data_IF_778986170845
#
_entry.id   IF_778986170845
#
_cell.length_a   1.000
_cell.length_b   1.000
_cell.length_c   1.000
_cell.angle_alpha   90.00
_cell.angle_beta   90.00
_cell.angle_gamma   90.00
#
_symmetry.space_group_name_H-M   'P 1'
#
loop_
_entity.id
_entity.type
_entity.pdbx_description
1 polymer ?
#
# COMPACT_ATOMS: atom_id res chain seq x y z
N UNK A 1 107.35 12.26 44.90
CA UNK A 1 106.36 12.20 43.26
C UNK A 1 105.36 11.77 43.04
N UNK A 2 104.70 12.15 43.43
CA UNK A 2 103.06 11.78 43.14
C UNK A 2 101.78 12.72 41.96
N UNK A 3 101.58 12.45 41.27
CA UNK A 3 100.57 12.86 40.37
C UNK A 3 99.11 12.76 40.49
N UNK A 4 98.61 13.77 41.04
CA UNK A 4 97.51 14.06 41.51
C UNK A 4 96.33 14.28 39.67
N UNK A 5 95.68 13.43 39.59
CA UNK A 5 94.23 13.23 38.51
C UNK A 5 92.70 13.59 39.00
N UNK A 6 92.30 14.59 38.42
CA UNK A 6 91.06 15.06 38.73
C UNK A 6 90.01 14.64 38.32
N UNK A 7 89.06 14.08 39.25
CA UNK A 7 87.79 13.95 38.46
C UNK A 7 86.87 14.90 37.87
N UNK A 8 86.06 14.55 36.83
CA UNK A 8 85.08 15.62 35.98
C UNK A 8 83.95 14.96 36.53
N UNK A 9 83.14 15.21 37.39
CA UNK A 9 81.63 15.32 37.30
C UNK A 9 80.80 15.76 36.19
N UNK A 10 79.75 14.31 35.77
CA UNK A 10 79.65 14.56 34.36
C UNK A 10 77.42 15.37 35.05
N UNK A 11 77.22 15.76 34.87
CA UNK A 11 76.10 16.48 35.43
C UNK A 11 74.79 15.91 34.05
N UNK A 12 74.19 15.07 33.98
CA UNK A 12 73.46 14.47 33.29
C UNK A 12 71.87 15.17 33.65
N UNK A 13 71.90 15.88 32.72
CA UNK A 13 70.48 16.52 32.73
C UNK A 13 69.06 15.54 32.14
N UNK A 14 68.52 15.32 32.94
CA UNK A 14 67.25 14.77 32.09
C UNK A 14 66.45 15.77 31.83
N UNK A 15 65.92 15.89 31.01
CA UNK A 15 65.04 16.82 29.87
C UNK A 15 63.59 15.86 30.38
N UNK A 16 62.56 16.26 31.04
CA UNK A 16 61.43 15.47 31.27
C UNK A 16 60.73 15.97 30.16
N UNK A 17 60.26 15.13 29.05
CA UNK A 17 59.45 15.43 28.41
C UNK A 17 57.90 15.16 28.46
N UNK A 18 56.81 16.81 29.10
CA UNK A 18 55.97 16.77 28.98
C UNK A 18 55.31 16.23 27.96
N UNK A 19 53.96 15.06 28.20
CA UNK A 19 53.54 14.52 26.89
C UNK A 19 52.24 15.26 26.62
N UNK A 20 52.80 15.80 24.95
CA UNK A 20 51.69 17.03 24.59
C UNK A 20 50.48 16.39 24.61
N UNK A 21 49.26 17.19 24.92
CA UNK A 21 47.94 16.77 24.92
C UNK A 21 47.40 16.09 23.77
N UNK A 22 46.96 15.28 23.70
CA UNK A 22 46.50 14.36 23.06
C UNK A 22 45.09 15.08 21.93
N UNK A 23 45.78 15.82 20.68
CA UNK A 23 44.44 16.40 19.94
C UNK A 23 42.96 15.74 20.21
N UNK A 24 42.60 16.13 20.88
CA UNK A 24 41.01 15.31 21.15
C UNK A 24 40.81 14.95 19.58
N UNK A 25 40.27 14.52 19.35
CA UNK A 25 40.14 13.82 17.44
C UNK A 25 38.79 14.71 17.60
N UNK A 26 38.80 15.53 16.59
CA UNK A 26 37.50 16.40 16.12
C UNK A 26 36.47 15.61 15.64
N UNK A 27 35.38 15.66 16.08
CA UNK A 27 34.36 14.86 16.38
C UNK A 27 33.86 15.51 14.65
N UNK A 28 33.65 14.85 13.68
CA UNK A 28 33.29 15.39 12.62
C UNK A 28 31.97 16.05 12.39
N UNK A 29 31.61 17.23 12.08
CA UNK A 29 30.58 17.82 12.48
C UNK A 29 29.07 17.00 11.40
N UNK A 30 28.17 16.36 12.46
CA UNK A 30 27.32 15.68 12.01
C UNK A 30 26.70 16.34 10.64
N UNK A 31 26.33 15.31 9.36
CA UNK A 31 25.81 15.44 8.49
C UNK A 31 24.66 16.89 8.69
N UNK A 32 24.26 17.89 7.99
CA UNK A 32 23.48 18.99 8.22
C UNK A 32 22.39 18.41 7.58
N UNK A 33 22.12 17.51 6.80
CA UNK A 33 20.74 16.69 6.33
C UNK A 33 20.28 15.98 7.66
N UNK A 34 21.37 14.67 8.07
CA UNK A 34 21.11 14.00 8.90
C UNK A 34 20.55 14.55 9.97
N UNK A 35 20.71 15.45 10.88
CA UNK A 35 21.13 16.64 12.17
C UNK A 35 19.31 17.68 12.07
N UNK A 36 19.24 17.24 10.09
CA UNK A 36 17.32 18.29 10.15
C UNK A 36 16.74 17.16 10.24
N UNK A 37 16.71 16.03 9.56
CA UNK A 37 16.03 14.84 9.52
C UNK A 37 15.30 14.30 10.84
N UNK A 38 16.66 14.39 11.80
CA UNK A 38 16.58 13.95 13.25
C UNK A 38 15.43 14.94 14.07
N UNK A 39 15.51 16.51 13.72
CA UNK A 39 15.10 17.10 14.30
C UNK A 39 13.26 17.00 14.18
N UNK A 40 13.44 17.10 12.89
CA UNK A 40 11.71 16.33 12.22
C UNK A 40 11.23 15.00 12.67
N UNK A 41 11.90 14.12 12.44
CA UNK A 41 11.72 12.76 12.70
C UNK A 41 10.72 12.27 14.04
N UNK A 42 9.63 11.88 14.19
CA UNK A 42 9.35 11.25 15.84
C UNK A 42 9.51 9.68 15.45
N UNK A 43 10.14 9.09 16.48
CA UNK A 43 10.37 7.76 16.91
C UNK A 43 8.83 7.26 17.13
N UNK A 44 8.57 6.10 16.46
CA UNK A 44 7.47 5.00 16.79
C UNK A 44 8.36 3.57 17.11
N UNK A 45 7.50 3.35 18.27
CA UNK A 45 7.91 2.84 19.42
C UNK A 45 7.56 0.87 18.92
N UNK A 46 6.79 0.67 17.57
CA UNK A 46 6.32 -0.20 17.17
C UNK A 46 5.87 -0.46 15.76
N UNK A 47 5.57 -1.82 15.01
CA UNK A 47 4.83 -1.71 14.16
C UNK A 47 3.65 -2.95 14.52
N UNK A 48 3.79 -3.30 15.15
CA UNK A 48 2.83 -4.50 15.96
C UNK A 48 1.47 -3.88 16.34
N UNK A 49 0.60 -4.17 16.44
CA UNK A 49 -0.93 -3.78 16.76
C UNK A 49 -0.55 -3.78 18.27
N UNK A 50 -1.72 -3.02 18.66
CA UNK A 50 -1.64 -2.43 20.56
C UNK A 50 -0.64 -2.09 21.01
N UNK A 51 -0.54 -1.85 22.52
CA UNK A 51 0.27 -1.06 23.23
C UNK A 51 -0.30 0.72 23.40
N UNK A 52 0.61 1.44 23.63
CA UNK A 52 0.54 2.35 24.04
C UNK A 52 0.25 3.46 22.27
N UNK A 53 -0.54 4.43 22.14
CA UNK A 53 -1.08 4.44 20.65
C UNK A 53 -0.40 6.64 20.70
N UNK A 54 0.41 6.94 21.64
CA UNK A 54 0.74 8.29 21.86
C UNK A 54 1.66 8.64 20.60
N UNK A 55 2.84 7.91 20.42
CA UNK A 55 3.76 7.73 19.50
C UNK A 55 3.06 7.95 18.40
N UNK A 56 1.63 7.80 17.27
CA UNK A 56 1.18 7.82 16.30
C UNK A 56 0.69 9.14 16.08
N UNK A 57 0.39 9.86 17.53
CA UNK A 57 -0.45 11.33 17.60
C UNK A 57 0.47 12.20 16.64
N UNK A 58 1.95 12.36 16.18
CA UNK A 58 2.19 13.38 15.36
C UNK A 58 1.92 12.53 13.88
N UNK A 59 1.47 10.93 13.77
CA UNK A 59 1.24 11.02 12.10
C UNK A 59 -0.60 11.19 12.15
N UNK A 60 -1.34 11.13 13.42
CA UNK A 60 -2.77 12.02 13.67
C UNK A 60 -2.56 13.02 13.21
N UNK A 61 -1.76 13.66 13.70
CA UNK A 61 -1.68 15.34 13.46
C UNK A 61 -1.47 15.71 12.04
N UNK A 62 -0.30 14.84 11.10
CA UNK A 62 0.04 15.19 9.81
C UNK A 62 -1.39 14.56 9.08
N UNK A 63 -2.28 13.75 9.25
CA UNK A 63 -3.39 13.12 8.90
C UNK A 63 -4.11 13.93 8.54
N UNK A 64 -4.78 15.20 9.43
CA UNK A 64 -5.07 16.01 9.74
C UNK A 64 -7.09 15.86 9.33
N UNK A 65 -7.62 16.44 8.59
CA UNK A 65 -9.41 16.17 8.40
C UNK A 65 -8.99 15.51 6.68
N UNK A 66 -8.14 15.05 6.42
CA UNK A 66 -8.18 13.96 5.47
C UNK A 66 -9.61 12.81 4.79
N UNK A 67 -10.22 12.79 4.41
CA UNK A 67 -11.49 12.13 3.81
C UNK A 67 -10.52 10.64 3.74
N UNK A 68 -9.48 10.85 2.93
CA UNK A 68 -8.52 9.43 2.35
C UNK A 68 -7.08 9.73 2.57
N UNK A 69 -6.61 8.90 3.39
CA UNK A 69 -5.19 8.50 3.75
C UNK A 69 -4.80 7.32 2.88
N UNK A 70 -3.65 7.58 2.12
CA UNK A 70 -3.15 6.48 1.40
C UNK A 70 -1.50 6.19 2.00
N UNK A 71 -1.99 4.98 2.50
CA UNK A 71 -0.76 4.26 3.39
C UNK A 71 -0.20 3.55 2.36
N UNK A 72 1.27 3.66 1.96
CA UNK A 72 1.91 3.15 1.18
C UNK A 72 3.02 1.68 1.81
N UNK A 73 3.67 1.02 0.84
CA UNK A 73 4.68 -0.15 1.48
C UNK A 73 5.86 -0.48 0.47
N UNK A 74 6.56 -0.38 0.18
CA UNK A 74 7.89 -0.34 -0.39
C UNK A 74 8.25 -2.27 -0.97
N UNK A 75 7.04 -3.02 -0.53
CA UNK A 75 7.01 -4.96 -1.02
C UNK A 75 5.72 -4.84 -0.16
N UNK A 76 4.88 -5.39 -1.18
CA UNK A 76 3.77 -5.89 -0.55
C UNK A 76 3.95 -7.28 0.31
N UNK A 77 4.63 -7.95 0.31
CA UNK A 77 5.42 -8.76 1.35
C UNK A 77 6.40 -8.70 2.54
N UNK A 78 5.91 -7.19 3.20
CA UNK A 78 6.74 -7.38 4.46
C UNK A 78 5.72 -7.27 5.71
N UNK A 79 5.70 -8.35 6.63
CA UNK A 79 5.45 -8.23 7.91
C UNK A 79 5.02 -6.70 8.85
N UNK A 80 6.33 -6.19 9.01
CA UNK A 80 6.40 -4.83 9.41
C UNK A 80 5.39 -3.58 8.78
N UNK A 81 5.38 -4.09 7.68
CA UNK A 81 4.66 -2.68 6.88
C UNK A 81 3.10 -2.96 6.80
N UNK A 82 2.80 -4.47 7.07
CA UNK A 82 0.98 -4.67 6.99
C UNK A 82 0.81 -4.40 8.65
N UNK A 83 1.57 -4.94 9.69
CA UNK A 83 1.43 -4.75 11.00
C UNK A 83 1.45 -3.62 11.77
N UNK A 84 2.28 -2.12 10.74
CA UNK A 84 2.00 -0.64 10.89
C UNK A 84 0.81 -0.21 10.36
N UNK A 85 0.22 -0.77 9.24
CA UNK A 85 -1.24 -0.39 8.47
C UNK A 85 -2.25 -0.78 9.83
N UNK A 86 -1.91 -2.06 9.78
CA UNK A 86 -3.15 -2.22 11.30
C UNK A 86 -3.28 -1.47 12.41
N UNK A 87 -2.02 -1.27 13.04
CA UNK A 87 -1.57 -0.45 14.03
C UNK A 87 -2.04 1.19 13.85
N UNK A 88 -1.70 1.55 12.59
CA UNK A 88 -2.72 3.00 12.46
C UNK A 88 -3.64 2.90 12.06
N UNK A 89 -4.61 1.99 11.72
CA UNK A 89 -6.34 2.08 11.03
C UNK A 89 -6.51 1.88 12.60
N UNK A 90 -5.93 1.31 13.55
CA UNK A 90 -6.63 0.78 14.87
C UNK A 90 -6.67 2.80 15.25
N UNK A 91 -5.34 3.10 15.90
CA UNK A 91 -5.35 4.39 16.22
C UNK A 91 -6.60 5.89 15.52
N UNK A 92 -6.29 5.24 14.09
CA UNK A 92 -7.29 6.60 13.09
C UNK A 92 -8.86 6.15 13.65
N UNK A 93 -9.27 4.75 13.47
CA UNK A 93 -10.93 4.62 13.95
C UNK A 93 -11.08 4.66 15.51
N UNK A 94 -9.94 5.11 16.35
CA UNK A 94 -10.16 4.85 18.14
C UNK A 94 -10.44 6.94 18.01
N UNK A 95 -9.15 7.39 17.36
CA UNK A 95 -8.75 8.68 17.87
C UNK A 95 -9.26 10.00 16.47
N UNK A 96 -9.52 9.70 15.52
CA UNK A 96 -10.04 10.67 14.17
C UNK A 96 -10.91 9.86 13.23
N UNK A 97 -11.58 8.83 14.00
CA UNK A 97 -13.09 8.82 12.96
C UNK A 97 -12.97 8.06 11.83
N UNK A 98 -11.63 7.44 11.80
CA UNK A 98 -12.43 6.38 10.32
C UNK A 98 -12.91 5.20 10.34
N UNK A 99 -13.42 4.77 8.89
CA UNK A 99 -14.27 3.95 9.52
C UNK A 99 -14.09 2.33 8.52
N UNK A 100 -13.15 3.26 7.31
CA UNK A 100 -13.24 2.12 5.91
C UNK A 100 -11.78 1.57 6.12
N UNK A 101 -10.97 0.61 6.10
CA UNK A 101 -9.76 -0.09 5.76
C UNK A 101 -10.36 -0.60 4.16
N UNK A 102 -9.28 0.10 3.04
CA UNK A 102 -9.37 -0.04 2.15
C UNK A 102 -8.26 -1.12 1.65
N UNK A 103 -8.60 -2.00 0.52
CA UNK A 103 -6.96 -3.42 0.37
C UNK A 103 -7.13 -2.56 -0.86
N UNK A 104 -5.53 -2.75 -1.19
CA UNK A 104 -5.10 -2.73 -3.16
C UNK A 104 -5.59 -4.24 -3.22
N UNK A 105 -6.80 -4.67 -3.60
CA UNK A 105 -6.91 -5.78 -3.31
C UNK A 105 -8.44 -6.04 -4.27
N UNK A 106 -8.92 -7.11 -4.96
CA UNK A 106 -10.75 -7.78 -5.48
C UNK A 106 -11.42 -6.92 -4.90
N UNK A 107 -12.30 -6.06 -5.90
CA UNK A 107 -13.40 -5.11 -5.28
C UNK A 107 -14.62 -6.44 -4.75
N UNK A 108 -14.89 -7.52 -5.13
CA UNK A 108 -15.16 -8.68 -4.73
C UNK A 108 -14.83 -9.69 -3.66
N UNK A 109 -13.70 -9.67 -3.52
CA UNK A 109 -13.01 -10.55 -2.30
C UNK A 109 -12.98 -9.17 -1.36
N UNK A 110 -13.04 -7.76 -1.35
CA UNK A 110 -13.37 -6.74 -0.09
C UNK A 110 -14.88 -6.93 0.07
N UNK A 111 -15.83 -7.24 -0.44
CA UNK A 111 -17.72 -7.39 -0.67
C UNK A 111 -17.61 -8.71 0.00
N UNK A 112 -16.91 -9.76 0.25
CA UNK A 112 -17.08 -10.89 0.74
C UNK A 112 -16.35 -10.80 2.36
N UNK A 113 -15.23 -10.15 2.49
CA UNK A 113 -14.50 -9.49 3.78
C UNK A 113 -15.54 -8.34 4.61
N UNK A 114 -16.27 -7.57 3.94
CA UNK A 114 -17.04 -6.71 4.53
C UNK A 114 -17.99 -7.91 5.23
N UNK A 115 -18.88 -8.56 4.47
CA UNK A 115 -19.94 -9.44 4.97
C UNK A 115 -19.72 -10.12 6.12
N UNK A 116 -18.22 -10.14 6.49
CA UNK A 116 -17.77 -10.73 7.69
C UNK A 116 -17.74 -10.03 8.41
N UNK A 117 -16.96 -8.94 8.30
CA UNK A 117 -16.61 -8.00 9.62
C UNK A 117 -17.89 -7.46 9.94
N UNK A 118 -19.08 -7.38 8.74
CA UNK A 118 -20.11 -6.31 9.35
C UNK A 118 -21.32 -7.19 10.06
N UNK A 119 -21.33 -8.43 9.42
CA UNK A 119 -22.24 -9.53 9.57
C UNK A 119 -22.10 -10.78 10.29
N UNK A 120 -20.64 -11.06 9.99
CA UNK A 120 -20.25 -12.65 10.82
C UNK A 120 -20.14 -13.79 9.64
N UNK A 121 -20.75 -13.68 8.16
CA UNK A 121 -20.73 -13.63 7.12
C UNK A 121 -19.39 -14.88 6.31
N UNK A 122 -19.26 -16.16 6.28
CA UNK A 122 -18.27 -16.77 5.74
C UNK A 122 -16.97 -16.82 6.59
N UNK A 123 -16.06 -17.58 6.28
CA UNK A 123 -14.77 -17.71 7.26
C UNK A 123 -13.69 -16.58 6.14
N UNK A 124 -12.97 -15.92 6.94
CA UNK A 124 -11.87 -15.00 6.21
C UNK A 124 -11.18 -15.56 6.08
N UNK A 125 -10.43 -16.44 6.70
CA UNK A 125 -8.81 -17.17 6.37
C UNK A 125 -9.50 -17.80 5.21
N UNK A 126 -10.95 -18.29 4.85
CA UNK A 126 -10.95 -19.17 3.52
C UNK A 126 -11.20 -18.16 2.45
N UNK A 127 -11.97 -17.23 2.66
CA UNK A 127 -12.08 -16.27 1.77
C UNK A 127 -11.03 -15.59 1.17
N UNK A 128 -9.78 -15.51 2.00
CA UNK A 128 -8.54 -15.35 1.53
C UNK A 128 -7.76 -15.70 0.89
N UNK A 129 -8.20 -17.42 0.95
CA UNK A 129 -7.07 -18.45 0.47
C UNK A 129 -7.95 -18.65 -0.79
N UNK A 130 -9.17 -18.53 -1.49
CA UNK A 130 -9.94 -18.69 -2.23
C UNK A 130 -9.90 -17.48 -3.88
N UNK A 131 -10.03 -16.06 -2.82
CA UNK A 131 -10.16 -15.07 -3.63
C UNK A 131 -8.69 -14.27 -3.94
N UNK A 132 -7.71 -14.59 -3.27
CA UNK A 132 -6.37 -14.06 -3.57
C UNK A 132 -5.47 -14.71 -3.88
N UNK A 133 -5.55 -15.35 -4.84
CA UNK A 133 -4.71 -16.02 -5.62
C UNK A 133 -4.04 -15.24 -7.14
N UNK A 134 -2.87 -15.53 -7.39
CA UNK A 134 -2.22 -15.01 -8.69
C UNK A 134 -1.77 -13.36 -8.77
N UNK A 135 -2.86 -12.51 -9.05
CA UNK A 135 -2.59 -11.04 -8.96
C UNK A 135 -2.62 -10.73 -7.13
N UNK A 136 -2.52 -11.24 -6.43
CA UNK A 136 -3.32 -10.68 -4.81
C UNK A 136 -2.55 -12.02 -3.96
N UNK A 137 -1.38 -12.97 -5.03
CA UNK A 137 -1.14 -14.28 -4.07
C UNK A 137 -0.06 -13.48 -2.87
N UNK A 138 0.38 -12.65 -2.72
CA UNK A 138 0.82 -11.74 -1.40
C UNK A 138 -0.27 -11.06 -0.08
N UNK A 139 -1.62 -11.26 -0.54
CA UNK A 139 -2.32 -10.66 0.22
C UNK A 139 -3.04 -12.32 1.77
N UNK A 140 -3.07 -13.19 1.05
CA UNK A 140 -3.51 -13.60 1.95
C UNK A 140 -2.29 -14.25 3.27
N UNK A 141 -2.41 -13.17 3.92
CA UNK A 141 -1.38 -13.42 5.04
C UNK A 141 -1.90 -13.09 6.56
N UNK A 142 -1.02 -13.75 7.24
CA UNK A 142 -1.78 -13.99 9.22
C UNK A 142 -2.01 -11.94 9.57
N UNK A 143 -1.27 -11.44 8.74
CA UNK A 143 -1.14 -10.55 9.42
C UNK A 143 -2.98 -9.45 8.80
N UNK A 144 -2.91 -9.58 7.77
CA UNK A 144 -4.13 -9.18 6.91
C UNK A 144 -5.55 -10.02 7.79
N UNK A 145 -5.39 -11.52 8.12
CA UNK A 145 -6.13 -12.01 8.65
C UNK A 145 -6.55 -11.21 10.06
N UNK A 146 -5.84 -11.40 10.69
CA UNK A 146 -5.43 -11.06 12.19
C UNK A 146 -6.37 -9.19 12.27
N UNK A 147 -6.20 -8.47 11.33
CA UNK A 147 -6.77 -6.97 11.02
C UNK A 147 -8.19 -7.51 10.68
N UNK A 148 -8.69 -8.34 9.63
CA UNK A 148 -9.88 -8.46 9.61
C UNK A 148 -10.90 -9.06 10.17
N UNK A 149 -9.77 -10.05 11.59
CA UNK A 149 -10.56 -10.58 12.81
C UNK A 149 -11.21 -9.57 13.62
N UNK A 150 -9.78 -8.50 13.77
CA UNK A 150 -10.12 -7.32 14.69
C UNK A 150 -11.39 -6.27 14.44
N UNK A 151 -10.96 -6.09 13.09
CA UNK A 151 -12.63 -5.50 12.58
C UNK A 151 -13.98 -6.25 12.94
N UNK A 152 -14.05 -7.28 12.63
CA UNK A 152 -15.29 -8.23 13.38
C UNK A 152 -15.41 -7.71 14.75
N UNK A 153 -14.24 -8.06 15.62
CA UNK A 153 -14.60 -7.82 17.39
C UNK A 153 -15.11 -6.51 17.81
N UNK A 154 -14.11 -5.48 17.08
CA UNK A 154 -14.49 -4.14 16.90
C UNK A 154 -16.12 -4.03 16.76
N UNK A 155 -16.45 -4.26 15.78
CA UNK A 155 -17.65 -4.40 15.09
C UNK A 155 -18.99 -5.02 16.34
N UNK A 156 -18.99 -6.10 16.69
CA UNK A 156 -19.24 -6.11 17.92
C UNK A 156 -19.44 -5.70 19.07
N UNK A 157 -18.28 -4.85 19.65
CA UNK A 157 -18.97 -3.92 20.69
C UNK A 157 -18.94 -2.43 20.17
N UNK A 158 -19.29 -2.53 18.73
CA UNK A 158 -19.49 -0.83 18.41
C UNK A 158 -20.87 -1.28 17.25
N UNK A 159 -21.93 -1.36 17.44
CA UNK A 159 -22.89 -2.09 16.45
C UNK A 159 -23.54 -1.14 15.91
N UNK A 160 -23.33 0.09 16.51
CA UNK A 160 -24.06 1.25 15.86
C UNK A 160 -23.19 2.32 15.11
N UNK A 161 -21.72 2.41 15.00
CA UNK A 161 -21.03 2.65 14.72
C UNK A 161 -19.14 2.10 13.88
N UNK A 162 -20.32 1.05 12.89
CA UNK A 162 -19.37 -0.27 12.59
C UNK A 162 -17.96 0.34 11.70
N UNK A 163 -16.88 -0.33 11.68
CA UNK A 163 -15.77 -0.53 10.42
C UNK A 163 -16.23 -1.12 9.56
N UNK A 164 -15.96 -0.93 8.28
CA UNK A 164 -16.17 -1.61 7.05
C UNK A 164 -14.63 -2.09 5.98
N UNK A 165 -14.79 -3.12 5.15
CA UNK A 165 -13.67 -3.30 4.83
C UNK A 165 -13.77 -2.81 3.17
N UNK A 166 -12.68 -2.86 2.42
CA UNK A 166 -13.52 -2.70 0.77
C UNK A 166 -11.54 -3.05 0.03
N UNK A 167 -11.90 -3.72 -0.98
CA UNK A 167 -11.07 -3.67 -2.23
C UNK A 167 -11.13 -3.03 -2.62
N UNK A 168 -10.52 -2.05 -3.62
CA UNK A 168 -10.42 -1.37 -4.65
C UNK A 168 -10.33 -1.21 -6.12
N UNK A 169 -9.72 -2.56 -5.85
CA UNK A 169 -9.06 -3.16 -7.66
C UNK A 169 -10.10 -4.11 -8.33
N UNK A 170 -9.70 -4.36 -9.56
CA UNK A 170 -10.61 -4.80 -10.48
C UNK A 170 -10.03 -6.17 -10.84
N UNK A 171 -9.04 -6.55 -9.99
CA UNK A 171 -8.52 -8.00 -10.82
C UNK A 171 -9.00 -9.04 -10.88
N UNK A 172 -9.95 -9.14 -9.74
CA UNK A 172 -10.96 -10.24 -10.21
C UNK A 172 -12.43 -10.09 -9.92
N UNK A 173 -12.96 -10.31 -10.31
CA UNK A 173 -14.79 -10.41 -10.20
C UNK A 173 -15.38 -11.91 -9.62
N UNK A 174 -14.99 -12.05 -8.16
CA UNK A 174 -15.92 -13.30 -7.99
C UNK A 174 -17.59 -13.35 -8.02
N UNK A 175 -18.14 -14.38 -8.25
CA UNK A 175 -19.42 -14.72 -8.43
C UNK A 175 -20.58 -13.99 -7.98
N UNK A 176 -20.08 -13.26 -6.99
CA UNK A 176 -21.62 -13.05 -5.77
C UNK A 176 -21.96 -11.49 -6.72
N UNK A 177 -21.07 -10.88 -7.35
CA UNK A 177 -20.92 -9.69 -7.71
C UNK A 177 -22.23 -9.88 -8.74
N UNK A 178 -21.99 -10.76 -9.66
CA UNK A 178 -22.72 -11.32 -10.48
C UNK A 178 -24.31 -11.76 -10.26
N UNK A 179 -24.33 -12.42 -9.45
CA UNK A 179 -25.64 -13.00 -8.18
C UNK A 179 -26.47 -11.48 -8.08
N UNK A 180 -25.30 -10.60 -7.01
CA UNK A 180 -26.28 -9.01 -6.67
C UNK A 180 -27.05 -8.43 -7.62
N UNK A 181 -26.22 -8.79 -8.70
CA UNK A 181 -26.75 -7.82 -9.92
C UNK A 181 -28.52 -8.52 -10.51
N UNK A 182 -28.22 -9.48 -11.29
CA UNK A 182 -28.84 -10.94 -11.22
C UNK A 182 -29.97 -10.65 -10.84
N UNK A 183 -29.80 -11.16 -9.26
CA UNK A 183 -31.05 -11.24 -7.99
C UNK A 183 -31.69 -9.83 -8.18
N UNK A 184 -30.79 -8.44 -8.27
CA UNK A 184 -31.55 -7.10 -8.58
C UNK A 184 -32.63 -6.60 -9.65
N UNK A 185 -32.04 -7.33 -10.74
CA UNK A 185 -32.98 -7.28 -11.87
C UNK A 185 -34.12 -8.33 -12.13
N UNK A 186 -34.11 -9.70 -10.79
CA UNK A 186 -34.81 -10.72 -11.14
C UNK A 186 -35.90 -9.96 -10.49
N UNK A 187 -35.65 -9.21 -9.22
CA UNK A 187 -36.92 -8.20 -8.40
C UNK A 187 -37.34 -7.12 -9.25
N UNK A 188 -36.87 -6.38 -10.41
CA UNK A 188 -37.60 -5.08 -10.59
C UNK A 188 -37.62 -5.35 -11.91
N UNK A 189 -37.55 -5.92 -12.68
CA UNK A 189 -37.37 -6.33 -14.00
C UNK A 189 -37.01 -7.66 -14.70
N UNK A 190 -37.86 -9.04 -14.09
CA UNK A 190 -37.84 -10.15 -14.32
C UNK A 190 -37.39 -10.57 -15.59
N UNK A 191 -38.31 -9.93 -16.84
CA UNK A 191 -38.05 -10.30 -18.01
C UNK A 191 -36.71 -9.72 -18.87
N UNK A 192 -36.15 -9.37 -17.66
CA UNK A 192 -34.54 -8.66 -18.57
C UNK A 192 -33.24 -9.66 -18.20
N UNK A 193 -33.77 -11.11 -17.00
CA UNK A 193 -32.75 -11.91 -16.43
C UNK A 193 -32.20 -12.38 -17.80
N UNK A 194 -33.20 -13.29 -18.59
CA UNK A 194 -32.20 -14.04 -19.50
C UNK A 194 -30.83 -13.26 -20.65
N UNK A 195 -31.48 -12.04 -20.70
CA UNK A 195 -30.77 -10.71 -21.04
C UNK A 195 -29.08 -11.01 -20.72
N UNK A 196 -29.20 -10.75 -18.84
CA UNK A 196 -27.95 -10.22 -18.27
C UNK A 196 -27.82 -11.33 -18.15
N UNK A 197 -27.91 -12.98 -18.19
CA UNK A 197 -27.56 -14.17 -17.96
C UNK A 197 -26.87 -14.50 -19.68
N UNK A 198 -27.21 -14.15 -20.49
CA UNK A 198 -26.85 -13.99 -21.96
C UNK A 198 -25.41 -13.18 -21.96
N UNK A 199 -25.27 -11.79 -21.89
CA UNK A 199 -24.30 -10.92 -21.39
C UNK A 199 -23.03 -11.80 -20.73
N UNK A 200 -23.54 -11.84 -19.63
CA UNK A 200 -22.59 -12.50 -18.33
C UNK A 200 -22.05 -13.82 -18.70
N UNK A 201 -22.53 -14.64 -19.79
CA UNK A 201 -22.16 -16.10 -20.29
C UNK A 201 -20.79 -16.10 -20.75
N UNK A 202 -19.83 -17.09 -19.56
CA UNK A 202 -18.34 -17.28 -19.73
C UNK A 202 -17.87 -16.25 -18.82
N UNK A 203 -18.67 -14.91 -17.84
CA UNK A 203 -18.00 -13.97 -17.55
C UNK A 203 -17.70 -14.67 -15.71
N UNK A 204 -19.01 -15.11 -15.40
CA UNK A 204 -19.35 -15.55 -14.23
C UNK A 204 -18.03 -16.80 -13.77
N UNK A 205 -17.29 -16.48 -12.48
CA UNK A 205 -16.44 -17.24 -12.08
C UNK A 205 -16.77 -18.60 -11.89
N UNK A 206 -16.65 -19.87 -12.19
CA UNK A 206 -17.18 -21.45 -11.31
C UNK A 206 -15.86 -22.03 -11.05
N UNK A 207 -14.88 -21.67 -10.61
CA UNK A 207 -13.71 -22.27 -10.44
C UNK A 207 -12.56 -21.01 -9.76
N UNK A 208 -11.72 -21.81 -8.83
CA UNK A 208 -10.77 -20.81 -8.20
C UNK A 208 -10.31 -19.94 -8.58
N UNK A 209 -10.13 -18.33 -7.99
CA UNK A 209 -9.29 -17.12 -8.45
C UNK A 209 -8.77 -17.09 -9.60
N UNK A 210 -7.40 -17.68 -8.58
CA UNK A 210 -6.28 -18.26 -9.91
C UNK A 210 -6.55 -18.71 -10.97
N UNK A 211 -7.09 -19.86 -11.20
CA UNK A 211 -7.68 -19.97 -12.44
C UNK A 211 -8.25 -19.48 -13.69
N UNK A 212 -9.01 -19.57 -12.86
CA UNK A 212 -10.11 -18.38 -13.76
C UNK A 212 -9.47 -17.23 -14.25
N UNK A 213 -8.74 -16.33 -13.53
CA UNK A 213 -7.83 -15.64 -14.13
C UNK A 213 -6.74 -15.82 -15.45
N UNK A 214 -5.71 -16.92 -14.93
CA UNK A 214 -5.36 -17.65 -16.19
C UNK A 214 -6.06 -17.70 -17.37
N UNK A 215 -7.50 -18.63 -16.81
CA UNK A 215 -7.90 -18.94 -18.38
C UNK A 215 -8.09 -17.85 -18.71
N UNK A 216 -8.79 -16.85 -17.98
CA UNK A 216 -9.69 -15.18 -18.60
C UNK A 216 -8.39 -14.90 -19.94
N UNK A 217 -7.37 -14.55 -19.19
CA UNK A 217 -6.60 -13.82 -19.78
C UNK A 217 -5.45 -14.75 -20.75
N UNK A 218 -5.60 -16.39 -21.47
CA UNK A 218 -5.22 -17.48 -21.98
C UNK A 218 -6.16 -16.90 -23.17
N UNK A 219 -7.61 -16.19 -23.30
CA UNK A 219 -8.07 -15.99 -24.47
C UNK A 219 -7.69 -15.34 -25.37
N UNK A 220 -7.93 -15.69 -26.20
CA UNK A 220 -7.40 -14.66 -27.50
C UNK A 220 -7.98 -13.05 -27.20
N UNK A 221 -7.09 -12.60 -27.72
CA UNK A 221 -7.83 -10.67 -27.78
C UNK A 221 -8.97 -10.26 -27.65
N UNK A 222 -9.20 -10.79 -28.81
CA UNK A 222 -10.47 -10.60 -29.86
C UNK A 222 -11.97 -11.03 -28.85
N UNK A 223 -11.34 -12.00 -28.15
CA UNK A 223 -12.67 -12.53 -27.36
C UNK A 223 -12.86 -12.07 -26.21
N UNK A 224 -11.25 -11.37 -25.34
CA UNK A 224 -11.71 -10.48 -24.35
C UNK A 224 -12.33 -9.57 -24.46
N UNK A 225 -12.17 -8.91 -25.66
CA UNK A 225 -12.83 -7.63 -26.32
C UNK A 225 -14.14 -7.76 -26.39
N UNK A 226 -14.64 -8.79 -26.70
CA UNK A 226 -15.99 -9.04 -27.07
C UNK A 226 -16.92 -9.50 -25.98
N UNK A 227 -15.82 -9.94 -24.70
CA UNK A 227 -16.64 -9.49 -23.24
C UNK A 227 -16.73 -8.84 -22.48
N UNK A 228 -15.66 -7.89 -22.39
CA UNK A 228 -15.87 -6.49 -22.25
C UNK A 228 -17.01 -5.60 -23.36
N UNK A 229 -17.22 -5.70 -24.04
CA UNK A 229 -18.01 -4.83 -24.98
C UNK A 229 -19.65 -5.43 -24.15
N UNK A 230 -19.57 -7.08 -24.03
CA UNK A 230 -21.17 -7.28 -23.34
C UNK A 230 -21.15 -6.84 -21.70
N UNK A 231 -20.21 -7.09 -20.99
CA UNK A 231 -19.52 -6.17 -19.87
C UNK A 231 -20.90 -4.85 -20.12
N UNK A 232 -20.32 -3.59 -20.80
CA UNK A 232 -20.50 -2.33 -20.97
C UNK A 232 -22.04 -2.56 -21.67
N UNK A 233 -22.36 -3.48 -21.98
CA UNK A 233 -24.03 -3.69 -22.33
C UNK A 233 -24.89 -3.66 -21.75
N UNK A 234 -24.26 -4.82 -20.54
CA UNK A 234 -24.87 -4.89 -19.51
C UNK A 234 -25.03 -3.70 -18.25
N UNK A 235 -24.00 -2.93 -18.22
CA UNK A 235 -24.11 -1.50 -17.62
C UNK A 235 -24.84 -0.78 -17.82
N UNK A 236 -24.98 -0.50 -19.20
CA UNK A 236 -26.33 0.71 -19.99
C UNK A 236 -27.62 -0.03 -19.69
N UNK A 237 -27.83 -1.30 -19.29
CA UNK A 237 -28.93 -1.85 -19.53
C UNK A 237 -29.24 -1.58 -18.05
N UNK A 238 -28.49 -1.75 -17.12
CA UNK A 238 -28.57 -1.64 -15.41
C UNK A 238 -28.72 -0.31 -15.18
N UNK A 239 -28.39 0.65 -15.85
CA UNK A 239 -28.62 2.55 -15.99
C UNK A 239 -29.75 2.55 -16.20
N UNK A 240 -30.56 1.52 -16.98
CA UNK A 240 -31.67 2.22 -17.41
C UNK A 240 -32.52 2.16 -16.82
N UNK A 241 -32.68 0.94 -15.49
CA UNK A 241 -33.69 0.69 -14.41
C UNK A 241 -33.02 1.41 -13.46
N UNK A 242 -32.89 2.40 -13.23
CA UNK A 242 -32.65 3.57 -11.92
C UNK A 242 -33.92 3.70 -11.58
N UNK A 243 -33.99 3.51 -10.10
CA UNK A 243 -35.35 3.97 -9.29
C UNK A 243 -35.27 5.62 -9.23
N UNK A 244 -36.65 5.59 -9.15
CA UNK A 244 -37.24 7.60 -9.18
C UNK A 244 -37.17 7.47 -8.02
N UNK A 245 -37.76 6.63 -6.65
CA UNK A 245 -37.88 6.25 -5.14
C UNK A 245 -36.22 7.00 -4.57
N UNK A 246 -36.05 7.66 -3.38
CA UNK A 246 -34.88 7.80 -3.02
C UNK A 246 -34.71 6.68 -1.93
N UNK A 247 -35.73 5.96 -1.71
CA UNK A 247 -35.52 4.92 -0.60
C UNK A 247 -34.59 3.56 -1.18
N UNK A 248 -34.56 2.83 -2.63
CA UNK A 248 -34.17 1.95 -3.23
C UNK A 248 -33.58 2.55 -4.46
N UNK A 249 -32.64 3.70 -4.11
CA UNK A 249 -31.48 4.33 -4.84
C UNK A 249 -30.14 3.71 -4.25
N UNK A 250 -30.15 3.95 -2.84
CA UNK A 250 -29.12 3.49 -2.15
C UNK A 250 -28.55 2.15 -2.39
N UNK A 251 -29.81 1.10 -2.69
CA UNK A 251 -29.24 -0.49 -3.08
C UNK A 251 -29.09 -0.41 -4.68
N UNK A 252 -29.63 0.33 -5.38
CA UNK A 252 -29.26 0.52 -6.69
C UNK A 252 -28.12 1.15 -6.95
N UNK A 253 -27.49 1.77 -6.17
CA UNK A 253 -25.96 2.42 -6.16
C UNK A 253 -25.16 1.35 -6.34
N UNK A 254 -25.50 0.65 -4.96
CA UNK A 254 -24.19 -0.95 -4.70
C UNK A 254 -24.42 -1.97 -5.73
N UNK A 255 -25.67 -2.22 -6.19
CA UNK A 255 -25.88 -3.04 -7.16
C UNK A 255 -24.97 -2.33 -8.79
N UNK A 256 -25.38 -1.08 -8.76
CA UNK A 256 -24.76 -0.12 -10.10
C UNK A 256 -23.34 -0.28 -9.69
N UNK A 257 -22.82 -0.36 -8.82
CA UNK A 257 -21.37 -0.53 -8.10
C UNK A 257 -20.89 -1.57 -8.88
N UNK A 258 -21.64 -2.65 -8.34
CA UNK A 258 -20.98 -4.13 -9.10
C UNK A 258 -20.75 -4.21 -10.34
N UNK A 259 -21.86 -4.10 -11.04
CA UNK A 259 -21.87 -4.05 -12.46
C UNK A 259 -20.38 -3.16 -12.87
N UNK A 260 -20.32 -1.80 -12.69
CA UNK A 260 -19.90 -1.32 -12.89
C UNK A 260 -18.11 -2.07 -12.75
N UNK A 261 -17.38 -2.66 -11.53
CA UNK A 261 -16.41 -3.12 -11.47
C UNK A 261 -16.51 -4.53 -12.14
N UNK A 262 -17.41 -4.95 -12.52
CA UNK A 262 -17.47 -6.20 -13.80
C UNK A 262 -17.44 -5.35 -14.81
N UNK A 263 -17.55 -4.55 -15.37
CA UNK A 263 -17.41 -3.64 -16.35
C UNK A 263 -15.67 -3.49 -16.62
N UNK A 264 -15.24 -3.09 -15.59
CA UNK A 264 -13.85 -2.34 -15.22
C UNK A 264 -13.11 -3.51 -15.88
N UNK A 265 -13.09 -4.82 -15.14
CA UNK A 265 -12.70 -6.11 -15.08
C UNK A 265 -12.13 -6.25 -16.36
N UNK A 266 -13.60 -6.65 -17.03
CA UNK A 266 -13.76 -6.76 -18.33
C UNK A 266 -12.70 -6.32 -19.03
N UNK A 267 -13.02 -4.51 -19.02
CA UNK A 267 -12.16 -3.69 -20.21
C UNK A 267 -10.92 -3.95 -20.04
N UNK A 268 -10.48 -4.01 -18.43
CA UNK A 268 -8.83 -4.33 -18.20
C UNK A 268 -8.20 -5.17 -18.59
N UNK A 269 -8.80 -6.88 -18.98
CA UNK A 269 -8.42 -7.74 -19.74
C UNK A 269 -8.76 -7.71 -21.28
N UNK A 270 -9.36 -6.46 -21.52
CA UNK A 270 -9.11 -6.70 -22.98
C UNK A 270 -7.98 -5.78 -23.51
N UNK A 271 -7.17 -4.89 -22.73
CA UNK A 271 -5.59 -4.43 -23.38
C UNK A 271 -4.84 -5.77 -23.72
N UNK A 272 -3.71 -4.78 -24.82
CA UNK A 272 -2.61 -6.43 -24.80
C UNK A 272 -1.57 -5.93 -24.27
N UNK A 273 -1.50 -7.57 -23.13
CA UNK A 273 0.07 -7.03 -22.23
C UNK A 273 1.17 -7.59 -23.11
N UNK A 274 1.06 -7.94 -24.13
CA UNK A 274 2.51 -8.51 -24.88
C UNK A 274 2.81 -6.65 -25.59
N UNK A 275 1.85 -5.65 -25.74
CA UNK A 275 1.98 -4.40 -26.68
C UNK A 275 2.51 -3.14 -25.29
N UNK A 276 3.52 -2.86 -24.74
CA UNK A 276 3.91 -1.63 -24.22
C UNK A 276 3.40 -0.79 -23.75
N UNK A 277 2.56 -0.03 -25.07
CA UNK A 277 1.95 1.27 -24.93
C UNK A 277 0.39 0.68 -24.99
N UNK A 278 -0.12 -0.11 -24.72
CA UNK A 278 -0.95 -1.50 -24.02
C UNK A 278 -0.75 -1.22 -22.37
N UNK A 279 0.30 -1.41 -22.34
CA UNK A 279 0.09 -1.96 -20.63
C UNK A 279 0.39 -1.19 -20.41
N UNK A 280 0.94 0.15 -20.33
CA UNK A 280 0.54 1.73 -19.75
C UNK A 280 -0.58 2.22 -19.98
N UNK A 281 -1.74 2.32 -20.98
CA UNK A 281 -2.80 2.35 -20.82
C UNK A 281 -3.59 1.44 -19.87
N UNK A 282 -3.33 0.21 -19.53
CA UNK A 282 -4.08 -1.07 -19.04
C UNK A 282 -3.63 -0.43 -17.40
N UNK A 283 -2.32 -0.13 -16.86
CA UNK A 283 -1.71 0.59 -15.59
C UNK A 283 -2.53 1.76 -15.25
N UNK A 284 -2.54 2.55 -16.48
CA UNK A 284 -3.12 4.43 -16.00
C UNK A 284 -4.81 4.13 -15.84
N UNK A 285 -5.30 2.97 -16.63
CA UNK A 285 -6.92 2.85 -16.13
C UNK A 285 -7.18 2.06 -15.03
N UNK A 286 -6.10 1.15 -14.46
CA UNK A 286 -6.33 0.69 -13.72
C UNK A 286 -6.13 1.41 -11.84
N UNK A 287 -4.91 2.46 -12.18
CA UNK A 287 -5.16 3.34 -11.12
C UNK A 287 -6.19 4.46 -11.19
N UNK A 288 -6.70 4.71 -12.11
CA UNK A 288 -8.06 5.75 -12.44
C UNK A 288 -9.43 4.88 -11.69
N UNK A 289 -9.21 3.68 -12.46
CA UNK A 289 -10.43 2.85 -11.47
C UNK A 289 -10.54 2.54 -10.23
N UNK A 290 -9.43 2.24 -9.58
CA UNK A 290 -8.83 1.98 -8.13
C UNK A 290 -9.48 3.39 -7.43
N UNK A 291 -8.89 4.28 -8.14
CA UNK A 291 -9.22 5.81 -7.47
C UNK A 291 -10.65 6.09 -7.59
N UNK A 292 -11.73 6.29 -8.50
CA UNK A 292 -12.58 6.24 -8.33
C UNK A 292 -13.48 4.95 -7.69
N UNK A 293 -13.24 3.82 -7.20
CA UNK A 293 -14.14 2.91 -6.38
C UNK A 293 -13.52 3.30 -4.86
N UNK A 294 -12.68 4.30 -4.56
CA UNK A 294 -12.44 4.74 -3.22
C UNK A 294 -12.92 5.96 -3.27
N UNK A 295 -13.24 6.75 -4.03
CA UNK A 295 -13.90 8.19 -4.36
C UNK A 295 -15.39 7.79 -3.62
N UNK A 296 -16.13 6.55 -4.71
CA UNK A 296 -17.49 6.06 -4.83
C UNK A 296 -18.19 5.80 -3.53
N UNK A 297 -16.90 4.90 -3.00
CA UNK A 297 -17.06 4.36 -1.73
C UNK A 297 -16.75 5.62 -0.67
N UNK A 298 -16.23 6.32 -0.58
CA UNK A 298 -16.00 7.55 0.40
C UNK A 298 -17.80 8.30 0.76
N UNK A 299 -18.16 8.63 -0.85
CA UNK A 299 -19.41 9.31 -0.99
C UNK A 299 -20.47 8.79 -0.59
N UNK A 300 -20.19 7.25 -0.95
CA UNK A 300 -21.50 6.17 -0.05
C UNK A 300 -22.00 6.38 0.95
N UNK A 301 -20.77 5.87 1.70
CA UNK A 301 -20.86 5.75 3.00
C UNK A 301 -20.56 7.15 4.05
N UNK A 302 -19.41 7.93 3.55
CA UNK A 302 -19.60 9.51 4.27
C UNK A 302 -18.15 8.71 5.22
N UNK A 303 -17.56 7.54 5.24
CA UNK A 303 -16.12 7.00 5.93
C UNK A 303 -14.86 7.90 5.72
N UNK A 304 -14.50 8.02 6.30
CA UNK A 304 -12.86 8.27 6.49
C UNK A 304 -12.11 7.04 5.94
N UNK A 305 -11.27 7.16 5.23
CA UNK A 305 -10.46 5.92 4.50
C UNK A 305 -9.19 6.19 4.51
N UNK A 306 -8.74 4.54 5.74
CA UNK A 306 -7.21 4.29 5.34
C UNK A 306 -7.18 3.65 4.07
N UNK A 307 -6.83 3.81 3.07
CA UNK A 307 -6.34 3.58 1.89
C UNK A 307 -4.86 2.64 1.82
N UNK A 308 -4.78 1.31 2.05
CA UNK A 308 -3.78 0.28 2.05
C UNK A 308 -2.99 -0.16 0.55
N UNK A 309 -2.28 0.07 -0.10
CA UNK A 309 -1.47 -0.05 -1.19
C UNK A 309 -0.11 0.34 -1.21
N UNK A 310 0.44 0.14 -2.47
CA UNK A 310 1.69 0.08 -2.85
C UNK A 310 2.10 1.24 -3.08
N UNK A 311 3.88 1.78 -2.46
CA UNK A 311 4.11 3.13 -2.27
C UNK A 311 3.68 3.79 -3.94
N UNK A 312 3.87 3.36 -4.97
CA UNK A 312 3.76 3.16 -6.41
C UNK A 312 2.13 3.85 -6.65
N UNK A 313 1.03 3.17 -5.99
CA UNK A 313 -0.17 3.39 -6.22
C UNK A 313 -0.67 4.97 -5.47
N UNK A 314 -0.43 4.99 -4.56
CA UNK A 314 -0.49 6.01 -3.09
C UNK A 314 0.28 7.26 -3.66
N UNK A 315 1.17 7.76 -3.83
CA UNK A 315 1.82 8.30 -3.75
C UNK A 315 1.33 9.32 -5.24
N UNK A 316 2.02 10.70 -5.28
CA UNK A 316 1.69 11.41 -6.51
C UNK A 316 1.55 11.53 -7.59
N UNK A 317 3.14 10.95 -7.51
CA UNK A 317 4.07 10.86 -8.96
C UNK A 317 4.35 9.39 -8.81
N UNK A 318 4.72 8.54 -10.15
CA UNK A 318 4.58 7.37 -10.82
C UNK A 318 6.45 6.85 -10.24
N UNK A 319 6.46 5.98 -9.80
CA UNK A 319 8.23 5.56 -9.39
C UNK A 319 8.64 5.22 -11.35
N UNK A 320 8.01 4.87 -12.28
CA UNK A 320 8.31 4.89 -13.86
C UNK A 320 7.42 5.12 -14.24
N UNK A 321 7.08 6.38 -15.26
CA UNK A 321 5.75 7.05 -16.09
C UNK A 321 5.83 6.22 -17.28
N UNK A 322 6.51 5.23 -17.82
CA UNK A 322 6.62 4.58 -18.79
C UNK A 322 5.63 3.65 -18.55
N UNK A 323 5.79 3.26 -17.35
CA UNK A 323 5.12 1.44 -17.01
C UNK A 323 3.47 1.79 -16.49
N UNK A 324 3.58 3.16 -15.54
CA UNK A 324 2.74 3.76 -14.90
C UNK A 324 2.39 5.32 -14.98
N UNK A 325 1.73 5.62 -15.95
CA UNK A 325 1.50 7.19 -16.58
C UNK A 325 1.20 7.63 -15.12
N UNK A 326 -0.04 7.38 -14.64
CA UNK A 326 -0.96 8.12 -13.31
C UNK A 326 -1.15 7.17 -12.41
N UNK A 327 -0.82 7.82 -11.33
CA UNK A 327 -1.66 6.90 -10.00
C UNK A 327 -2.43 7.10 -9.16
N UNK A 328 -3.21 6.45 -8.87
CA UNK A 328 -4.65 6.55 -7.82
C UNK A 328 -3.95 7.28 -7.24
N UNK A 329 -3.21 7.52 -6.30
CA UNK A 329 -2.51 9.22 -5.16
C UNK A 329 -2.92 10.29 -6.00
N UNK A 330 -2.57 9.95 -7.37
CA UNK A 330 -2.57 11.62 -8.30
C UNK A 330 -3.93 11.97 -8.92
N UNK A 331 -4.71 10.75 -8.68
CA UNK A 331 -6.07 10.83 -9.22
C UNK A 331 -6.97 11.24 -7.74
N UNK A 332 -6.56 10.77 -7.02
CA UNK A 332 -7.28 11.34 -5.67
C UNK A 332 -6.87 12.59 -4.85
N UNK A 333 -6.00 12.77 -5.36
CA UNK A 333 -5.54 14.12 -4.49
C UNK A 333 -5.73 15.20 -5.71
N UNK A 334 -5.80 14.55 -7.30
CA UNK A 334 -6.61 16.30 -8.08
C UNK A 334 -8.39 15.83 -7.52
N UNK A 335 -9.06 15.02 -7.20
CA UNK A 335 -10.39 15.23 -6.74
C UNK A 335 -10.81 15.67 -5.45
N UNK A 336 -9.63 15.66 -4.78
CA UNK A 336 -10.07 15.57 -2.91
C UNK A 336 -9.06 16.54 -2.97
N UNK A 337 -7.73 17.12 -3.29
CA UNK A 337 -7.00 18.28 -3.08
C UNK A 337 -6.61 18.20 -1.79
N UNK A 338 -7.08 18.48 -0.63
CA UNK A 338 -6.24 18.54 0.72
C UNK A 338 -7.08 17.16 1.97
N UNK A 339 -8.13 16.82 1.16
CA UNK A 339 -8.75 15.63 1.53
C UNK A 339 -8.37 14.38 1.37
N UNK A 340 -7.08 14.83 0.63
CA UNK A 340 -6.20 13.40 0.77
C UNK A 340 -4.97 13.64 1.01
N UNK A 341 -4.34 12.27 1.86
CA UNK A 341 -2.92 12.42 2.50
C UNK A 341 -2.10 11.41 2.04
N UNK A 342 -1.09 11.31 1.11
CA UNK A 342 -0.27 10.47 0.99
C UNK A 342 0.89 10.02 2.18
N UNK A 343 1.26 8.77 2.56
CA UNK A 343 2.06 8.28 3.41
C UNK A 343 2.80 7.43 2.99
N UNK A 344 3.73 7.62 2.58
CA UNK A 344 4.90 6.87 1.73
C UNK A 344 5.67 6.10 3.05
N UNK A 345 6.33 4.90 2.84
CA UNK A 345 7.25 3.67 3.52
C UNK A 345 8.39 3.36 2.74
N UNK A 346 9.20 3.48 3.63
CA UNK A 346 10.88 2.97 3.21
C UNK A 346 11.09 2.04 3.98
N UNK A 347 12.17 1.44 3.82
CA UNK A 347 13.30 0.28 4.52
C UNK A 347 14.58 0.19 4.35
N UNK A 348 15.18 0.25 5.21
CA UNK A 348 17.00 0.10 5.13
C UNK A 348 17.78 -1.42 4.17
N UNK A 349 16.97 -2.04 5.59
CA UNK A 349 16.98 -3.52 5.10
C UNK A 349 16.24 -4.65 5.70
N UNK A 350 16.49 -6.05 5.33
CA UNK A 350 15.83 -6.62 6.00
C UNK A 350 14.61 -8.12 5.12
N UNK A 351 14.05 -8.55 5.56
CA UNK A 351 13.70 -9.84 4.78
C UNK A 351 11.87 -9.69 4.02
N UNK A 352 11.51 -9.76 2.88
CA UNK A 352 10.24 -9.95 2.43
C UNK A 352 9.85 -10.95 1.69
N UNK A 353 8.67 -11.47 1.59
CA UNK A 353 7.74 -12.35 0.40
C UNK A 353 7.73 -11.57 -0.52
N UNK A 354 8.21 -12.21 -1.77
CA UNK A 354 8.15 -11.75 -3.02
C UNK A 354 7.64 -13.35 -4.00
N UNK A 355 7.54 -13.38 -5.21
CA UNK A 355 7.54 -13.77 -6.32
C UNK A 355 8.91 -14.15 -6.85
N UNK A 356 9.08 -15.35 -8.01
CA UNK A 356 10.41 -15.22 -8.56
C UNK A 356 10.09 -14.33 -9.82
N UNK A 357 11.04 -13.97 -10.46
CA UNK A 357 11.12 -13.25 -12.03
C UNK A 357 9.59 -14.25 -12.78
N UNK A 358 9.72 -15.76 -12.67
CA UNK A 358 8.52 -16.38 -13.50
C UNK A 358 7.22 -16.13 -13.17
N UNK A 359 7.23 -15.49 -11.89
CA UNK A 359 6.13 -15.87 -10.59
C UNK A 359 5.28 -17.30 -10.60
N UNK A 360 6.18 -18.32 -10.33
CA UNK A 360 6.19 -19.33 -10.47
C UNK A 360 6.06 -19.68 -8.62
N UNK A 361 6.92 -19.52 -8.31
CA UNK A 361 7.44 -19.59 -6.53
C UNK A 361 7.09 -18.45 -5.32
N UNK A 362 6.60 -18.70 -5.04
CA UNK A 362 6.87 -17.52 -3.70
C UNK A 362 7.83 -17.39 -2.68
N UNK A 363 8.57 -16.88 -2.77
CA UNK A 363 10.09 -16.91 -1.71
C UNK A 363 10.19 -15.73 -0.95
N UNK A 364 11.42 -16.26 0.50
CA UNK A 364 11.61 -15.24 1.17
C UNK A 364 12.55 -14.52 0.36
N UNK A 365 12.82 -13.70 0.19
CA UNK A 365 14.21 -12.55 0.08
C UNK A 365 14.85 -11.83 1.20
N UNK A 366 16.35 -11.65 1.10
CA UNK A 366 17.14 -10.89 1.90
C UNK A 366 17.37 -9.67 1.12
N UNK A 367 17.59 -8.47 1.89
CA UNK A 367 18.32 -7.22 1.24
C UNK A 367 19.05 -6.27 2.21
N UNK A 368 19.92 -5.81 1.68
CA UNK A 368 21.07 -5.60 2.50
C UNK A 368 20.74 -3.63 2.69
N UNK A 369 21.44 -2.96 3.40
CA UNK A 369 21.49 -1.73 2.98
C UNK A 369 21.52 -0.67 1.75
N UNK A 370 20.58 -0.51 1.93
CA UNK A 370 21.17 0.48 0.60
C UNK A 370 22.28 1.65 0.29
N UNK A 371 22.88 1.18 -0.72
CA UNK A 371 24.18 1.88 -1.16
C UNK A 371 24.30 3.49 -0.89
N UNK A 372 25.61 4.25 -0.63
CA UNK A 372 25.76 5.79 -0.51
C UNK A 372 25.07 6.39 -1.83
N UNK A 373 24.05 7.21 -1.55
CA UNK A 373 23.61 7.95 -2.61
C UNK A 373 22.20 7.84 -3.12
N UNK A 374 21.67 6.73 -2.38
CA UNK A 374 19.95 6.26 -2.27
C UNK A 374 19.61 7.16 -1.13
N UNK A 375 18.34 7.22 -0.60
CA UNK A 375 17.63 7.78 -0.50
C UNK A 375 17.53 7.12 1.42
N UNK A 376 17.54 5.95 1.07
CA UNK A 376 17.35 4.56 2.50
C UNK A 376 18.93 4.65 3.08
N UNK A 377 19.75 4.90 2.57
CA UNK A 377 21.46 5.11 2.81
C UNK A 377 21.35 6.40 4.12
N UNK A 378 20.48 7.55 3.23
CA UNK A 378 20.47 8.64 4.39
C UNK A 378 19.50 8.58 5.58
N UNK A 379 18.76 7.96 5.16
CA UNK A 379 17.45 7.96 6.34
C UNK A 379 17.96 7.00 7.40
N UNK A 380 18.69 5.89 6.86
CA UNK A 380 19.17 4.68 7.89
C UNK A 380 19.87 5.23 9.04
N UNK A 381 20.67 6.32 8.82
CA UNK A 381 21.36 7.24 9.34
C UNK A 381 20.68 8.01 10.50
N UNK A 382 19.42 8.17 10.63
CA UNK A 382 18.67 8.85 11.70
C UNK A 382 18.19 8.04 13.26
N UNK A 383 19.18 8.20 14.15
CA UNK A 383 19.01 7.79 15.42
C UNK A 383 17.78 6.49 16.19
N UNK A 384 16.69 6.73 15.02
CA UNK A 384 15.30 5.89 15.96
C UNK A 384 15.40 4.61 14.67
N UNK A 385 15.00 3.77 14.82
CA UNK A 385 15.07 2.21 14.15
C UNK A 385 13.76 3.09 13.33
N UNK A 386 12.73 3.22 13.44
CA UNK A 386 11.12 3.56 12.97
C UNK A 386 11.21 4.76 13.17
N UNK A 387 10.88 5.75 12.31
CA UNK A 387 10.32 6.82 12.53
C UNK A 387 8.82 7.01 11.93
N UNK A 388 8.50 8.31 11.60
CA UNK A 388 7.49 9.43 10.80
C UNK A 388 8.04 10.71 11.08
N UNK A 389 7.79 11.36 9.51
CA UNK A 389 8.24 12.37 8.99
C UNK A 389 7.16 13.55 8.24
N UNK A 390 6.71 14.08 9.16
CA UNK A 390 5.57 15.10 7.80
C UNK A 390 6.60 16.12 6.68
N UNK A 391 6.36 15.75 5.86
CA UNK A 391 7.24 16.30 4.84
C UNK A 391 7.57 17.91 4.40
N UNK A 392 6.16 18.07 4.64
CA UNK A 392 5.27 19.49 4.71
C UNK A 392 6.00 20.54 5.37
N UNK A 393 6.58 20.19 6.50
CA UNK A 393 6.87 20.94 7.93
C UNK A 393 8.08 20.49 8.19
N UNK A 394 9.27 19.90 7.68
CA UNK A 394 10.35 19.39 7.37
C UNK A 394 11.18 20.05 8.00
N UNK A 395 12.30 20.65 8.05
CA UNK A 395 13.75 21.29 8.86
C UNK A 395 13.88 21.72 7.14
N UNK A 396 14.05 22.74 7.12
CA UNK A 396 14.94 23.48 5.28
C UNK A 396 15.77 22.84 5.04
N UNK A 397 17.31 22.15 5.39
CA UNK A 397 17.94 21.35 4.70
C UNK A 397 17.18 19.85 4.38
N UNK A 398 16.71 19.56 4.83
CA UNK A 398 15.70 18.09 5.25
C UNK A 398 14.86 18.35 3.95
N UNK A 399 13.87 19.29 4.15
CA UNK A 399 13.10 19.40 3.26
C UNK A 399 13.97 19.85 1.56
N UNK A 400 14.48 20.21 1.43
CA UNK A 400 15.66 20.47 0.50
C UNK A 400 16.01 19.27 -0.02
N UNK A 401 16.57 18.59 0.66
CA UNK A 401 16.95 16.86 0.33
C UNK A 401 16.14 16.15 -0.29
N UNK A 402 14.80 16.20 0.81
CA UNK A 402 13.84 15.43 0.00
C UNK A 402 12.91 15.68 -1.22
N UNK A 403 13.21 16.54 -1.85
CA UNK A 403 12.85 17.93 -2.82
C UNK A 403 13.82 16.88 -3.99
N UNK A 404 14.67 16.23 -3.91
CA UNK A 404 15.57 15.82 -5.19
C UNK A 404 14.93 14.33 -5.20
N UNK A 405 15.32 13.91 -6.32
CA UNK A 405 15.23 12.29 -6.82
C UNK A 405 16.31 11.74 -6.35
N UNK A 406 16.01 10.53 -6.33
CA UNK A 406 17.30 9.45 -5.66
C UNK A 406 17.03 8.05 -5.59
N UNK A 407 17.94 7.63 -6.15
CA UNK A 407 17.78 6.14 -5.89
C UNK A 407 17.02 5.33 -4.53
N UNK A 408 15.55 4.83 -4.73
CA UNK A 408 14.74 4.74 -3.77
C UNK A 408 14.34 3.12 -3.88
N UNK A 409 14.64 1.87 -3.07
CA UNK A 409 13.74 0.25 -2.81
C UNK A 409 12.33 0.48 -3.44
N UNK A 410 11.72 -0.19 -4.38
CA UNK A 410 10.94 -0.48 -4.23
C UNK A 410 10.57 -1.61 -5.34
N UNK A 411 9.97 -2.42 -4.60
CA UNK A 411 9.58 -3.94 -4.76
C UNK A 411 8.29 -4.36 -5.24
N UNK A 412 7.76 -4.42 -6.01
CA UNK A 412 6.38 -4.80 -6.09
C UNK A 412 6.17 -6.66 -6.32
N UNK A 413 5.06 -7.13 -6.36
CA UNK A 413 4.99 -8.60 -6.48
C UNK A 413 6.40 -9.60 -6.79
N UNK A 414 6.93 -9.19 -7.35
CA UNK A 414 8.30 -10.27 -8.16
C UNK A 414 9.61 -9.54 -7.53
N UNK A 415 10.34 -10.51 -7.10
CA UNK A 415 11.86 -9.92 -7.11
C UNK A 415 12.64 -11.49 -7.41
N UNK A 416 14.16 -11.15 -7.75
CA UNK A 416 14.84 -9.58 -8.42
C UNK A 416 13.80 -9.58 -9.86
N UNK A 417 13.74 -7.92 -10.12
CA UNK A 417 13.50 -7.64 -11.34
C UNK A 417 14.80 -6.73 -11.97
N UNK A 418 14.61 -6.69 -12.97
CA UNK A 418 15.61 -5.97 -13.78
C UNK A 418 15.58 -4.46 -13.06
N UNK A 419 14.46 -3.56 -12.87
CA UNK A 419 14.70 -2.53 -11.80
C UNK A 419 13.85 -2.71 -10.37
N UNK A 420 14.23 -2.91 -9.64
CA UNK A 420 13.81 -2.87 -8.04
C UNK A 420 14.38 -1.36 -7.01
N UNK A 421 14.91 -0.48 -7.56
CA UNK A 421 15.63 0.86 -7.61
C UNK A 421 14.74 1.88 -8.44
N UNK A 422 14.10 3.11 -7.99
CA UNK A 422 13.55 4.23 -8.54
C UNK A 422 14.12 5.68 -8.02
N UNK A 423 14.24 6.57 -8.93
CA UNK A 423 14.72 7.69 -8.44
C UNK A 423 13.41 8.71 -8.26
N UNK A 424 12.96 8.36 -6.94
CA UNK A 424 12.31 9.07 -6.65
C UNK A 424 12.21 10.40 -5.33
N UNK A 425 11.70 11.35 -5.70
CA UNK A 425 12.06 12.54 -4.80
C UNK A 425 10.58 12.32 -3.85
N UNK A 426 11.50 11.59 -2.44
CA UNK A 426 10.06 11.79 -1.39
C UNK A 426 8.99 13.05 -0.80
N UNK A 427 9.43 14.39 -0.91
CA UNK A 427 8.47 15.26 -0.59
C UNK A 427 7.52 15.83 -1.87
N UNK A 428 8.20 15.27 -3.12
CA UNK A 428 6.93 15.39 -4.32
C UNK A 428 6.28 14.18 -4.34
N UNK A 429 6.50 13.31 -3.89
CA UNK A 429 5.45 12.25 -3.99
C UNK A 429 4.75 11.93 -2.83
N UNK A 430 5.28 12.23 -1.77
CA UNK A 430 4.44 12.06 -0.42
C UNK A 430 4.07 13.46 0.47
N UNK A 431 3.09 13.01 1.11
CA UNK A 431 2.88 14.49 2.20
C UNK A 431 3.78 13.84 3.45
N UNK A 432 3.81 12.28 3.53
CA UNK A 432 4.41 11.92 5.24
C UNK A 432 5.37 10.79 4.51
N UNK A 433 6.06 10.91 5.58
CA UNK A 433 7.05 9.47 5.22
C UNK A 433 7.48 8.75 6.38
N UNK A 434 7.53 7.27 6.62
CA UNK A 434 7.06 6.58 7.61
C UNK A 434 8.51 5.99 6.83
N UNK A 435 9.84 5.53 7.65
CA UNK A 435 11.12 4.54 7.52
C UNK A 435 10.97 3.81 8.51
N UNK A 436 11.45 2.81 8.39
CA UNK A 436 11.79 1.02 8.88
C UNK A 436 13.55 0.69 9.15
N UNK A 437 14.19 1.18 9.75
CA UNK A 437 15.53 0.64 9.43
C UNK A 437 15.79 -1.02 8.96
N UNK A 438 14.55 -1.70 9.54
CA UNK A 438 14.72 -3.56 9.61
C UNK A 438 13.21 -3.24 9.23
N UNK A 439 12.71 -4.37 8.37
CA UNK A 439 11.46 -5.11 7.88
C UNK A 439 12.28 -7.25 8.21
N UNK A 440 11.10 -7.61 8.43
CA UNK A 440 10.76 -8.85 8.37
C UNK A 440 9.42 -9.45 7.24
N UNK A 441 9.75 -10.34 6.68
CA UNK A 441 8.86 -11.36 5.86
C UNK A 441 7.38 -11.57 6.58
N UNK A 442 6.71 -11.81 5.51
CA UNK A 442 4.91 -12.04 6.07
C UNK A 442 4.78 -12.91 6.28
N UNK A 443 4.13 -13.46 7.41
CA UNK A 443 3.18 -14.86 7.16
C UNK A 443 2.58 -15.24 6.12
N UNK A 444 2.23 -16.19 5.06
CA UNK A 444 1.38 -16.50 4.19
C UNK A 444 0.44 -17.45 5.17
N UNK A 445 -0.99 -17.47 4.89
CA UNK A 445 -1.51 -18.23 5.21
C UNK A 445 -1.40 -19.62 4.23
N UNK A 446 -1.80 -20.61 4.72
CA UNK A 446 -1.66 -22.26 3.83
C UNK A 446 -1.96 -22.09 2.36
N UNK A 447 -1.51 -22.64 1.74
CA UNK A 447 -2.91 -22.61 0.08
C UNK A 447 -3.75 -23.36 0.21
N UNK A 448 -4.71 -23.19 -0.36
CA UNK A 448 -6.27 -23.37 0.04
C UNK A 448 -6.29 -25.49 -0.79
#
# INVERSE_FOLDING_TARGET
MSSLRPWTLLVLAVALLAPAPAAAAGRTPPDPVVAALERGARPLRTAEPGGDPRDLEPLGRAVGDAAVVGMGEATHGSHDFLTLKDRVFRYLVERRGFRTFALETAWSTGVRLDDYVVHGKGDPERIMREDLQYTYALNPTAENLALVRWMREYNRRHPHDPVRFMGDDWGYTGPELYDRVTDYVARVRPGLVPRFEALYRGLRPAVPSGEYQRAYLARPLAERREMAARTGRALRLLRALAPGQTAARREFAEVLRHATVIDQTATGYGFDFEDPDQVADAMRRRDQDMADNVLWWQAHTGHRVLLSGHDNHIGYRPEDPQVLPRTQGAVLRDRLGGGYTSVGLTFGQGSFKATDPEETRMLTHTVGPMPPGSNEHTLDRVRHDRWVLDLRTAPAPARRWLAGARPTRSVGTAYPQPRNTYDIALARTYDVLIHQDRVRAVDLLPAP
#
